data_IF_042670955117
#
_entry.id   IF_042670955117
#
_cell.length_a   1.000
_cell.length_b   1.000
_cell.length_c   1.000
_cell.angle_alpha   90.00
_cell.angle_beta   90.00
_cell.angle_gamma   90.00
#
_symmetry.space_group_name_H-M   'P 1'
#
loop_
_entity.id
_entity.type
_entity.pdbx_description
1 polymer ?
#
# COMPACT_ATOMS: atom_id res chain seq x y z
N UNK A 1 68.37 -12.38 24.09
CA UNK A 1 67.11 -13.15 23.62
C UNK A 1 65.79 -11.88 23.33
N UNK A 2 66.18 -11.12 23.98
CA UNK A 2 64.72 -9.75 24.05
C UNK A 2 65.02 -9.93 21.61
N UNK A 3 66.69 -9.60 22.01
CA UNK A 3 67.27 -8.70 20.69
C UNK A 3 66.94 -9.58 19.39
N UNK A 4 66.64 -10.17 19.83
CA UNK A 4 66.21 -11.61 18.10
C UNK A 4 64.54 -11.45 18.29
N UNK A 5 64.06 -11.80 19.35
CA UNK A 5 62.99 -11.35 19.03
C UNK A 5 62.32 -10.08 18.21
N UNK A 6 62.72 -8.72 18.64
CA UNK A 6 62.31 -7.70 17.88
C UNK A 6 62.84 -7.98 16.46
N UNK A 7 63.96 -8.49 16.39
CA UNK A 7 64.30 -8.90 14.92
C UNK A 7 63.47 -9.23 13.83
N UNK A 8 63.29 -10.49 14.87
CA UNK A 8 62.56 -11.34 14.26
C UNK A 8 61.05 -11.16 13.73
N UNK A 9 60.64 -10.35 14.24
CA UNK A 9 59.40 -9.88 14.09
C UNK A 9 59.28 -8.70 13.35
N UNK A 10 60.60 -7.79 12.89
CA UNK A 10 60.83 -6.68 12.42
C UNK A 10 60.78 -7.51 10.69
N UNK A 11 61.66 -8.70 10.72
CA UNK A 11 62.17 -9.11 9.30
C UNK A 11 60.60 -10.11 9.25
N UNK A 12 59.87 -10.41 9.95
CA UNK A 12 58.77 -11.06 9.19
C UNK A 12 57.66 -10.26 9.11
N UNK A 13 57.54 -8.83 9.76
CA UNK A 13 56.58 -7.64 8.95
C UNK A 13 57.19 -6.99 7.65
N UNK A 14 58.99 -6.93 7.27
CA UNK A 14 59.02 -7.21 6.13
C UNK A 14 58.80 -8.05 4.97
N UNK A 15 58.65 -8.91 5.37
CA UNK A 15 58.29 -10.15 4.31
C UNK A 15 56.99 -9.94 4.02
N UNK A 16 55.81 -10.25 5.06
CA UNK A 16 54.52 -9.68 5.14
C UNK A 16 54.22 -8.33 3.82
N UNK A 17 55.56 -7.34 4.46
CA UNK A 17 54.90 -6.24 3.47
C UNK A 17 55.46 -6.43 1.76
N UNK A 18 56.40 -6.96 1.45
CA UNK A 18 57.23 -7.39 0.12
C UNK A 18 55.87 -8.62 -0.11
N UNK A 19 55.42 -9.07 0.07
CA UNK A 19 54.09 -9.79 -0.07
C UNK A 19 53.08 -9.81 -0.06
N UNK A 20 53.01 -8.13 0.05
CA UNK A 20 51.53 -7.54 -0.42
C UNK A 20 51.67 -6.62 -1.62
N UNK A 21 53.18 -6.42 -2.15
CA UNK A 21 53.07 -5.73 -3.63
C UNK A 21 52.71 -6.86 -4.49
N UNK A 22 52.55 -7.91 -4.76
CA UNK A 22 51.79 -8.19 -5.54
C UNK A 22 50.58 -8.11 -5.44
N UNK A 23 49.83 -7.86 -4.16
CA UNK A 23 48.05 -7.70 -4.04
C UNK A 23 48.62 -6.34 -4.80
N UNK A 24 48.98 -5.50 -4.16
CA UNK A 24 48.61 -4.48 -4.46
C UNK A 24 48.21 -3.69 -5.98
N UNK A 25 49.49 -4.38 -6.58
CA UNK A 25 49.00 -4.71 -7.86
C UNK A 25 47.92 -4.94 -8.82
N UNK A 26 47.67 -6.33 -8.48
CA UNK A 26 46.71 -6.64 -8.44
C UNK A 26 45.01 -6.17 -8.27
N UNK A 27 45.04 -5.47 -6.89
CA UNK A 27 44.04 -4.43 -6.71
C UNK A 27 43.85 -3.07 -7.96
N UNK A 28 45.37 -2.54 -8.01
CA UNK A 28 45.93 -1.25 -8.77
C UNK A 28 44.79 -1.80 -10.55
N UNK A 29 45.27 -2.56 -10.87
CA UNK A 29 44.57 -3.30 -12.24
C UNK A 29 42.81 -3.61 -12.02
N UNK A 30 42.66 -4.20 -11.02
CA UNK A 30 41.35 -4.27 -11.01
C UNK A 30 40.58 -2.90 -10.82
N UNK A 31 40.84 -2.32 -10.19
CA UNK A 31 40.11 -0.64 -9.87
C UNK A 31 40.28 0.09 -11.66
N UNK A 32 41.21 -0.36 -12.08
CA UNK A 32 41.48 0.40 -13.70
C UNK A 32 40.09 -0.01 -14.24
N UNK A 33 40.21 -1.72 -14.56
CA UNK A 33 39.20 -2.46 -15.45
C UNK A 33 37.87 -2.23 -14.76
N UNK A 34 37.85 -2.54 -13.35
CA UNK A 34 36.28 -1.87 -13.58
C UNK A 34 36.09 -0.97 -13.39
N UNK A 35 36.52 0.41 -13.48
CA UNK A 35 36.65 1.80 -13.82
C UNK A 35 36.06 1.67 -15.15
N UNK A 36 36.86 0.96 -16.22
CA UNK A 36 36.60 1.16 -17.50
C UNK A 36 35.52 0.52 -18.04
N UNK A 37 35.28 -1.50 -17.08
CA UNK A 37 34.21 -1.90 -17.68
C UNK A 37 32.70 -1.50 -16.92
N UNK A 38 32.90 -0.65 -16.04
CA UNK A 38 31.59 -0.44 -15.76
C UNK A 38 30.84 1.35 -16.83
N UNK A 39 32.04 1.60 -17.04
CA UNK A 39 31.19 3.02 -17.86
C UNK A 39 30.96 2.24 -19.40
N UNK A 40 31.68 1.11 -19.69
CA UNK A 40 31.39 0.67 -20.84
C UNK A 40 30.17 -0.07 -20.99
N UNK A 41 29.72 -1.07 -20.10
CA UNK A 41 28.62 -1.90 -19.86
C UNK A 41 27.64 -0.96 -19.52
N UNK A 42 27.67 -0.13 -19.07
CA UNK A 42 26.40 1.00 -18.58
C UNK A 42 26.35 1.58 -20.30
N UNK A 43 26.94 2.43 -21.14
CA UNK A 43 26.71 2.51 -22.31
C UNK A 43 26.09 1.79 -23.04
N UNK A 44 26.51 0.28 -23.02
CA UNK A 44 25.86 -0.86 -23.53
C UNK A 44 24.57 -1.08 -22.99
N UNK A 45 24.11 -0.56 -21.90
CA UNK A 45 22.95 -1.00 -21.14
C UNK A 45 21.91 -0.11 -21.76
N UNK A 46 22.79 1.02 -21.78
CA UNK A 46 22.00 2.38 -21.64
C UNK A 46 21.42 2.08 -23.25
N UNK A 47 21.72 1.84 -24.04
CA UNK A 47 21.61 1.78 -25.62
C UNK A 47 20.47 0.46 -26.02
N UNK A 48 20.42 -0.23 -25.17
CA UNK A 48 19.35 -1.25 -25.06
C UNK A 48 18.40 -1.03 -24.17
N UNK A 49 18.22 -0.24 -23.22
CA UNK A 49 16.97 0.35 -22.37
C UNK A 49 16.22 1.56 -23.25
N UNK A 50 17.14 2.15 -23.97
CA UNK A 50 16.90 2.77 -25.12
C UNK A 50 15.57 2.70 -26.33
N UNK A 51 16.25 1.26 -26.60
CA UNK A 51 15.87 0.52 -27.84
C UNK A 51 15.05 0.38 -27.97
N UNK A 52 14.73 -0.13 -26.25
CA UNK A 52 13.30 -0.89 -25.73
C UNK A 52 12.07 0.57 -25.76
N UNK A 53 12.31 1.44 -25.81
CA UNK A 53 11.65 2.60 -25.55
C UNK A 53 11.18 2.80 -23.86
N UNK A 54 12.49 2.02 -22.70
CA UNK A 54 12.24 2.45 -21.52
C UNK A 54 11.82 4.03 -20.81
N UNK A 55 12.10 4.93 -21.58
CA UNK A 55 11.95 6.04 -21.22
C UNK A 55 10.49 6.40 -21.51
N UNK A 56 9.95 6.20 -22.40
CA UNK A 56 8.50 6.30 -23.01
C UNK A 56 7.89 5.45 -21.96
N UNK A 57 7.60 4.12 -21.18
CA UNK A 57 7.46 3.37 -20.62
C UNK A 57 7.29 3.76 -19.74
N UNK A 58 7.94 4.50 -18.81
CA UNK A 58 8.11 4.89 -17.47
C UNK A 58 7.73 6.16 -17.14
N UNK A 59 8.42 7.12 -18.40
CA UNK A 59 7.54 8.54 -18.24
C UNK A 59 6.13 8.93 -17.91
N UNK A 60 5.48 7.91 -18.67
CA UNK A 60 3.74 7.58 -18.48
C UNK A 60 3.34 7.27 -17.67
N UNK A 61 4.39 6.69 -16.26
CA UNK A 61 4.25 6.56 -14.96
C UNK A 61 4.17 7.59 -14.44
N UNK A 62 3.73 7.74 -12.50
CA UNK A 62 3.96 8.69 -11.52
C UNK A 62 5.38 8.64 -11.22
N UNK A 63 6.09 7.56 -11.36
CA UNK A 63 7.51 7.58 -11.38
C UNK A 63 8.24 7.97 -11.96
N UNK A 64 8.15 7.81 -13.70
CA UNK A 64 9.12 8.88 -14.55
C UNK A 64 8.44 10.19 -14.35
N UNK A 65 7.43 10.73 -14.10
CA UNK A 65 7.17 12.17 -13.54
C UNK A 65 8.02 12.77 -12.77
N UNK A 66 8.47 12.03 -11.86
CA UNK A 66 9.10 12.53 -10.75
C UNK A 66 10.74 12.28 -10.82
N UNK A 67 10.82 11.06 -11.91
CA UNK A 67 12.59 11.18 -11.86
C UNK A 67 12.79 12.21 -13.18
N UNK A 68 12.02 12.51 -14.08
CA UNK A 68 12.09 13.75 -15.26
C UNK A 68 12.14 15.23 -14.08
N UNK A 69 11.64 15.28 -13.32
CA UNK A 69 11.45 16.56 -11.78
C UNK A 69 12.89 17.17 -11.47
N UNK A 70 13.82 15.20 -11.25
CA UNK A 70 15.32 15.33 -10.62
C UNK A 70 15.96 16.01 -11.76
N UNK A 71 15.85 15.95 -13.20
CA UNK A 71 16.68 16.52 -14.24
C UNK A 71 17.61 15.56 -14.81
N UNK A 72 17.07 14.22 -14.46
CA UNK A 72 17.31 12.43 -15.54
C UNK A 72 16.31 12.19 -16.14
N UNK A 73 16.60 11.40 -17.30
CA UNK A 73 16.11 10.41 -18.11
C UNK A 73 16.44 9.01 -17.12
N UNK A 74 14.95 8.26 -17.36
CA UNK A 74 14.92 6.84 -16.88
C UNK A 74 16.41 6.45 -17.29
N UNK A 75 16.60 5.98 -18.90
CA UNK A 75 17.33 5.62 -19.51
C UNK A 75 19.23 6.28 -18.47
N UNK A 76 18.97 7.49 -18.39
CA UNK A 76 20.11 7.76 -17.46
C UNK A 76 20.69 7.44 -16.29
N UNK A 77 19.34 7.24 -15.52
CA UNK A 77 19.09 6.25 -13.89
C UNK A 77 19.24 5.01 -14.54
N UNK A 78 18.99 4.11 -14.78
CA UNK A 78 19.29 3.34 -15.27
C UNK A 78 21.38 2.57 -15.60
N UNK A 79 22.08 3.49 -16.62
CA UNK A 79 22.96 3.87 -17.13
C UNK A 79 23.77 4.26 -15.51
N UNK A 80 23.59 4.87 -14.88
CA UNK A 80 24.46 5.10 -13.69
C UNK A 80 23.92 3.86 -12.71
N UNK A 81 23.07 3.04 -12.12
CA UNK A 81 22.72 2.05 -11.57
C UNK A 81 23.60 0.85 -12.34
N UNK A 82 23.97 0.95 -13.41
CA UNK A 82 24.29 -0.08 -14.13
C UNK A 82 26.44 0.10 -13.62
N UNK A 83 26.41 1.24 -13.80
CA UNK A 83 27.61 1.36 -13.22
C UNK A 83 28.18 1.52 -12.04
N UNK A 84 27.63 1.88 -11.17
CA UNK A 84 27.50 1.63 -9.87
C UNK A 84 27.73 0.31 -9.56
N UNK A 85 26.67 -0.48 -9.91
CA UNK A 85 26.60 -1.89 -9.88
C UNK A 85 27.93 -2.82 -9.93
N UNK A 86 28.60 -2.73 -11.49
CA UNK A 86 29.76 -2.89 -11.36
C UNK A 86 31.05 -2.50 -10.94
N UNK A 87 30.85 -1.37 -10.87
CA UNK A 87 32.11 -0.79 -9.76
C UNK A 87 31.71 -1.79 -8.32
N UNK A 88 30.41 -1.97 -8.07
CA UNK A 88 30.53 -2.81 -6.96
C UNK A 88 31.04 -4.64 -6.78
N UNK A 89 30.65 -5.02 -8.11
CA UNK A 89 31.51 -6.15 -8.34
C UNK A 89 33.06 -6.16 -8.51
N UNK A 90 33.47 -5.16 -8.62
CA UNK A 90 35.32 -5.19 -8.96
C UNK A 90 35.41 -4.64 -7.36
N UNK A 91 35.12 -3.80 -6.77
CA UNK A 91 35.15 -3.40 -5.02
C UNK A 91 35.08 -4.85 -4.23
N UNK A 92 34.20 -6.11 -5.04
CA UNK A 92 33.86 -7.48 -4.23
C UNK A 92 35.26 -8.17 -4.58
N UNK A 93 35.74 -7.98 -6.09
CA UNK A 93 36.97 -9.03 -6.67
C UNK A 93 37.98 -8.72 -5.62
N UNK A 94 38.65 -7.17 -5.94
CA UNK A 94 39.22 -6.66 -4.79
C UNK A 94 39.32 -7.08 -3.57
N UNK A 95 38.42 -6.87 -3.06
CA UNK A 95 38.26 -6.97 -1.28
C UNK A 95 38.62 -8.97 -1.25
N UNK A 96 38.07 -9.61 -2.27
CA UNK A 96 38.24 -11.11 -2.24
C UNK A 96 40.15 -11.01 -2.51
N UNK A 97 40.78 -10.65 -3.47
CA UNK A 97 42.38 -10.98 -3.26
C UNK A 97 42.94 -10.39 -2.21
N UNK A 98 42.09 -9.20 -1.41
CA UNK A 98 42.74 -8.63 -0.13
C UNK A 98 42.32 -9.63 1.07
N UNK A 99 41.72 -10.68 0.77
CA UNK A 99 41.47 -11.99 2.12
C UNK A 99 40.74 -11.75 2.73
N UNK A 100 39.83 -10.33 3.26
CA UNK A 100 38.81 -10.40 3.88
C UNK A 100 37.66 -10.32 4.21
N UNK A 101 38.01 -12.08 4.96
CA UNK A 101 37.02 -13.10 4.99
C UNK A 101 35.53 -12.72 5.60
N UNK A 102 35.25 -11.61 6.13
CA UNK A 102 33.58 -11.09 6.44
C UNK A 102 33.33 -10.22 5.08
N UNK A 103 33.72 -10.02 4.24
CA UNK A 103 33.19 -9.20 3.32
C UNK A 103 32.81 -10.55 1.80
N UNK A 104 34.07 -11.39 1.56
CA UNK A 104 33.69 -12.40 0.88
C UNK A 104 32.13 -13.18 0.93
N UNK A 105 31.75 -13.40 2.14
CA UNK A 105 30.58 -14.13 2.32
C UNK A 105 29.33 -13.00 2.11
N UNK A 106 29.23 -11.63 2.32
CA UNK A 106 28.56 -10.86 2.30
C UNK A 106 28.53 -10.05 0.72
N UNK A 107 29.54 -10.29 -0.13
CA UNK A 107 29.77 -10.36 -1.74
C UNK A 107 28.88 -11.88 -2.28
N UNK A 108 29.24 -12.86 -1.62
CA UNK A 108 28.40 -14.12 -2.49
C UNK A 108 27.29 -13.90 -2.24
N UNK A 109 26.36 -13.50 -1.02
CA UNK A 109 24.53 -12.93 -1.12
C UNK A 109 25.09 -11.79 -1.81
N UNK A 110 25.46 -11.43 -2.27
CA UNK A 110 25.31 -9.59 -3.18
C UNK A 110 25.28 -10.70 -4.88
N UNK A 111 26.12 -11.36 -5.06
CA UNK A 111 26.21 -11.86 -6.70
C UNK A 111 24.95 -12.64 -6.48
N UNK A 112 24.54 -13.86 -5.52
CA UNK A 112 22.91 -14.34 -5.53
C UNK A 112 22.14 -13.42 -5.54
N UNK A 113 22.05 -12.30 -4.94
CA UNK A 113 20.71 -11.34 -5.38
C UNK A 113 20.66 -10.42 -6.88
N UNK A 114 21.65 -10.74 -7.61
CA UNK A 114 21.81 -9.84 -8.91
C UNK A 114 20.45 -10.39 -9.47
N UNK A 115 20.41 -12.04 -9.84
CA UNK A 115 18.64 -12.43 -10.83
C UNK A 115 17.99 -12.25 -10.25
N UNK A 116 17.95 -12.15 -8.62
CA UNK A 116 16.43 -11.53 -7.86
C UNK A 116 15.94 -9.88 -8.84
N UNK A 117 16.90 -9.53 -8.12
CA UNK A 117 16.56 -7.69 -8.99
C UNK A 117 16.36 -8.08 -10.31
N UNK A 118 17.08 -8.63 -11.33
CA UNK A 118 17.12 -8.68 -12.35
C UNK A 118 15.33 -9.22 -12.49
N UNK A 119 14.58 -10.64 -12.02
CA UNK A 119 13.82 -11.21 -12.31
C UNK A 119 12.20 -10.34 -12.04
N UNK A 120 12.78 -9.48 -10.08
CA UNK A 120 11.80 -8.86 -9.84
C UNK A 120 11.39 -7.34 -10.74
N UNK A 121 12.59 -6.89 -11.45
CA UNK A 121 12.13 -5.54 -12.32
C UNK A 121 11.68 -6.40 -13.92
N UNK A 122 12.01 -7.39 -13.96
CA UNK A 122 11.34 -7.83 -15.33
C UNK A 122 9.61 -7.83 -14.80
N UNK A 123 9.35 -8.46 -13.22
CA UNK A 123 7.90 -8.71 -13.41
C UNK A 123 7.17 -7.51 -13.30
N UNK A 124 7.86 -6.50 -12.28
CA UNK A 124 7.01 -5.09 -12.45
C UNK A 124 7.04 -4.12 -14.05
N UNK A 125 7.84 -3.94 -14.47
CA UNK A 125 8.55 -3.73 -16.18
C UNK A 125 6.80 -4.56 -16.55
N UNK A 126 6.98 -5.60 -16.84
CA UNK A 126 5.59 -6.23 -17.95
C UNK A 126 4.45 -6.13 -16.92
N UNK A 127 4.27 -5.89 -15.29
CA UNK A 127 3.42 -5.75 -14.65
C UNK A 127 2.53 -4.66 -14.59
N UNK A 128 3.61 -3.64 -15.02
CA UNK A 128 3.04 -2.02 -14.89
C UNK A 128 2.06 -1.89 -16.66
N UNK A 129 2.97 -2.66 -17.62
CA UNK A 129 1.87 -2.77 -18.94
C UNK A 129 0.64 -3.41 -19.20
N UNK A 130 0.60 -4.72 -18.11
CA UNK A 130 -0.68 -5.73 -18.31
C UNK A 130 -1.63 -4.83 -17.33
N UNK A 131 -1.44 -3.80 -16.43
CA UNK A 131 -2.45 -3.40 -15.61
C UNK A 131 -2.84 -1.99 -16.23
N UNK A 132 -2.26 -1.20 -17.17
CA UNK A 132 -2.26 -0.23 -18.17
C UNK A 132 -3.18 -0.42 -19.02
N UNK A 133 -2.81 -1.75 -20.02
CA UNK A 133 -3.66 -2.28 -20.74
C UNK A 133 -4.60 -2.84 -20.23
N UNK A 134 -5.15 -3.34 -18.98
CA UNK A 134 -6.38 -4.02 -18.20
C UNK A 134 -7.46 -2.82 -17.83
N UNK A 135 -6.34 -1.66 -17.81
CA UNK A 135 -7.37 -0.64 -16.85
C UNK A 135 -7.57 -0.11 -17.78
N UNK A 136 -7.21 0.25 -18.94
CA UNK A 136 -7.52 0.92 -20.46
C UNK A 136 -8.85 0.06 -20.79
N UNK A 137 -8.70 -0.86 -20.92
CA UNK A 137 -9.39 -2.22 -21.54
C UNK A 137 -11.05 -1.72 -20.74
N UNK A 138 -11.13 -2.04 -19.34
CA UNK A 138 -11.99 -2.06 -18.16
C UNK A 138 -13.04 -0.63 -18.56
N UNK A 139 -11.83 0.35 -18.73
CA UNK A 139 -12.52 1.66 -18.67
C UNK A 139 -13.34 1.91 -19.77
N UNK A 140 -12.70 1.23 -21.21
CA UNK A 140 -13.62 1.07 -22.41
C UNK A 140 -14.82 0.65 -22.19
N UNK A 141 -14.97 -0.57 -21.28
CA UNK A 141 -16.02 -1.12 -21.34
C UNK A 141 -17.14 -0.71 -20.26
N UNK A 142 -16.78 0.32 -19.27
CA UNK A 142 -17.34 0.79 -18.53
C UNK A 142 -18.14 2.52 -18.64
N UNK A 143 -17.26 3.05 -19.49
CA UNK A 143 -17.94 3.55 -20.88
C UNK A 143 -19.14 3.27 -21.77
N UNK A 144 -18.70 2.52 -22.35
CA UNK A 144 -19.69 1.72 -23.68
C UNK A 144 -20.89 1.27 -22.83
N UNK A 145 -21.10 0.73 -21.66
CA UNK A 145 -22.02 0.10 -20.67
C UNK A 145 -22.73 1.69 -20.31
N UNK A 146 -22.54 2.65 -20.24
CA UNK A 146 -23.19 3.92 -19.99
C UNK A 146 -23.48 3.89 -18.35
N UNK A 147 -22.23 2.88 -17.63
CA UNK A 147 -22.59 3.29 -16.32
C UNK A 147 -21.95 4.48 -16.13
N UNK A 148 -21.14 5.44 -16.55
CA UNK A 148 -20.81 6.68 -16.06
C UNK A 148 -22.15 7.59 -16.76
N UNK A 149 -23.09 7.81 -17.47
CA UNK A 149 -24.55 9.17 -17.53
C UNK A 149 -25.54 8.46 -16.76
N UNK A 150 -25.45 6.85 -16.48
CA UNK A 150 -26.82 6.47 -15.36
C UNK A 150 -26.37 6.88 -14.41
N UNK A 151 -24.87 6.91 -13.63
CA UNK A 151 -24.31 7.28 -11.94
C UNK A 151 -24.55 8.88 -12.19
N UNK A 152 -24.00 9.70 -13.06
CA UNK A 152 -24.43 11.03 -13.11
C UNK A 152 -25.54 11.86 -12.65
N UNK A 153 -26.47 11.12 -13.26
CA UNK A 153 -28.13 11.39 -12.98
C UNK A 153 -28.71 11.31 -11.52
N UNK A 154 -27.53 10.76 -11.04
CA UNK A 154 -28.13 10.45 -9.08
C UNK A 154 -27.68 11.51 -8.26
N UNK A 155 -27.85 11.91 -7.22
CA UNK A 155 -27.55 13.08 -6.10
C UNK A 155 -26.09 13.17 -5.81
N UNK A 156 -25.53 11.78 -5.94
CA UNK A 156 -24.28 11.19 -5.85
C UNK A 156 -23.25 11.46 -6.94
N UNK A 157 -23.41 11.80 -7.99
CA UNK A 157 -22.97 11.54 -9.68
C UNK A 157 -23.11 13.39 -9.77
N UNK A 158 -23.82 13.92 -9.15
CA UNK A 158 -23.81 15.64 -9.14
C UNK A 158 -22.78 15.98 -8.22
N UNK A 159 -22.62 15.30 -7.45
CA UNK A 159 -21.53 15.92 -6.43
C UNK A 159 -19.86 15.56 -7.41
N UNK A 160 -19.79 14.50 -7.58
CA UNK A 160 -18.82 13.80 -8.82
C UNK A 160 -18.24 14.82 -9.52
N UNK A 161 -19.19 16.06 -10.34
CA UNK A 161 -19.24 16.57 -11.25
C UNK A 161 -18.17 17.73 -11.05
N UNK A 162 -18.25 17.80 -9.63
CA UNK A 162 -17.97 19.31 -9.25
C UNK A 162 -16.63 19.23 -9.24
N UNK A 163 -15.38 17.84 -9.24
CA UNK A 163 -14.26 17.07 -8.83
C UNK A 163 -14.18 17.15 -10.24
N UNK A 164 -14.48 17.05 -11.50
CA UNK A 164 -14.36 16.69 -12.59
C UNK A 164 -13.85 15.18 -12.67
N UNK A 165 -14.32 14.46 -12.24
CA UNK A 165 -13.73 12.93 -12.24
C UNK A 165 -15.29 12.08 -12.83
N UNK A 166 -14.81 11.10 -13.22
CA UNK A 166 -16.04 9.80 -13.31
C UNK A 166 -16.18 8.99 -13.18
N UNK A 167 -17.22 7.30 -12.49
CA UNK A 167 -17.06 6.64 -11.45
C UNK A 167 -16.51 5.52 -12.93
N UNK A 168 -16.42 5.39 -13.65
CA UNK A 168 -15.41 4.75 -14.41
C UNK A 168 -14.03 5.08 -14.48
N UNK A 169 -13.62 6.42 -13.58
CA UNK A 169 -12.25 6.56 -13.55
C UNK A 169 -11.92 6.40 -12.27
N UNK A 170 -12.74 6.63 -11.35
CA UNK A 170 -12.74 6.10 -10.01
C UNK A 170 -12.16 4.26 -10.23
N UNK A 171 -13.33 3.85 -10.82
CA UNK A 171 -13.26 2.55 -10.99
C UNK A 171 -11.74 1.81 -11.25
N UNK A 172 -11.47 2.73 -12.58
CA UNK A 172 -10.27 2.48 -13.17
C UNK A 172 -9.17 2.65 -12.56
N UNK A 173 -8.96 3.73 -11.57
CA UNK A 173 -8.00 3.52 -10.78
C UNK A 173 -7.59 3.23 -9.77
N UNK A 174 -9.16 2.78 -8.82
CA UNK A 174 -8.93 1.69 -8.06
C UNK A 174 -8.21 0.14 -8.73
N UNK A 175 -8.80 -0.29 -9.83
CA UNK A 175 -8.08 -1.38 -10.30
C UNK A 175 -6.82 -1.20 -10.35
N UNK A 176 -6.48 -0.05 -11.21
CA UNK A 176 -5.00 -0.13 -11.51
C UNK A 176 -4.20 0.39 -10.19
N UNK A 177 -4.58 0.81 -9.31
CA UNK A 177 -3.91 0.70 -7.78
C UNK A 177 -3.71 -0.79 -7.33
N UNK A 178 -4.74 -1.49 -7.49
CA UNK A 178 -4.47 -2.81 -6.92
C UNK A 178 -3.44 -3.74 -8.18
N UNK A 179 -3.74 -3.66 -9.11
CA UNK A 179 -2.95 -4.33 -10.53
C UNK A 179 -1.60 -3.96 -9.72
N UNK A 180 -1.15 -2.60 -9.79
CA UNK A 180 0.24 -1.83 -9.32
C UNK A 180 0.94 -2.38 -7.70
N UNK A 181 -0.20 -3.03 -6.74
CA UNK A 181 0.29 -3.57 -5.45
C UNK A 181 0.28 -4.97 -5.64
N UNK A 182 -0.76 -5.79 -6.61
CA UNK A 182 -0.10 -6.79 -6.76
C UNK A 182 1.44 -7.43 -7.50
N UNK A 183 1.86 -6.31 -8.58
CA UNK A 183 2.77 -6.48 -8.94
C UNK A 183 4.19 -6.02 -8.49
N UNK A 184 4.15 -5.44 -7.44
CA UNK A 184 5.14 -4.52 -6.30
C UNK A 184 4.85 -5.73 -5.18
N UNK A 185 3.99 -6.53 -4.88
CA UNK A 185 3.96 -7.44 -3.63
C UNK A 185 4.87 -8.92 -4.79
N UNK A 186 4.28 -9.52 -6.08
CA UNK A 186 5.51 -10.48 -6.71
C UNK A 186 7.02 -10.09 -6.46
N UNK A 187 6.91 -8.69 -6.97
CA UNK A 187 8.69 -8.14 -6.82
C UNK A 187 8.90 -8.36 -5.53
N UNK A 188 8.50 -7.81 -4.56
CA UNK A 188 8.86 -7.96 -3.32
C UNK A 188 9.15 -9.49 -2.52
N UNK A 189 8.23 -10.45 -3.12
CA UNK A 189 8.86 -11.73 -2.96
C UNK A 189 9.59 -12.81 -3.77
N UNK A 190 10.05 -12.12 -4.56
CA UNK A 190 10.70 -12.58 -5.75
C UNK A 190 12.56 -11.99 -5.04
N UNK A 191 12.32 -10.69 -4.62
CA UNK A 191 13.17 -10.33 -4.02
C UNK A 191 13.46 -10.67 -2.37
N UNK A 192 12.29 -11.27 -1.90
CA UNK A 192 12.59 -12.08 -0.57
C UNK A 192 11.90 -10.94 0.44
N UNK A 193 11.99 -10.06 0.22
CA UNK A 193 11.45 -9.34 1.67
C UNK A 193 10.48 -9.83 2.08
N UNK A 194 10.60 -10.15 3.02
CA UNK A 194 9.26 -11.36 3.91
C UNK A 194 8.81 -10.14 4.20
N UNK A 195 9.30 -9.19 5.10
CA UNK A 195 8.57 -7.76 6.03
C UNK A 195 7.81 -6.97 5.25
N UNK A 196 8.77 -6.81 3.96
CA UNK A 196 7.30 -5.98 2.98
C UNK A 196 6.10 -6.14 2.29
N UNK A 197 6.58 -8.13 1.62
CA UNK A 197 5.57 -8.52 1.24
C UNK A 197 4.29 -8.84 2.34
N UNK A 198 4.96 -9.12 3.26
CA UNK A 198 3.42 -9.41 4.63
C UNK A 198 2.95 -7.84 4.99
N UNK A 199 3.44 -6.76 4.69
CA UNK A 199 2.90 -5.43 4.87
C UNK A 199 1.89 -5.13 3.54
N UNK A 200 2.60 -5.64 2.65
CA UNK A 200 1.82 -5.22 1.43
C UNK A 200 0.55 -6.14 0.83
N UNK A 201 0.86 -7.59 0.99
CA UNK A 201 -0.38 -8.60 1.35
C UNK A 201 -1.82 -7.32 2.03
N UNK A 202 -1.13 -7.33 3.69
CA UNK A 202 -1.75 -6.42 4.12
C UNK A 202 -2.75 -5.48 3.28
N UNK A 203 -2.20 -4.63 2.76
CA UNK A 203 -2.93 -3.28 1.91
C UNK A 203 -3.98 -4.11 1.48
N UNK A 204 -3.25 -5.07 0.27
CA UNK A 204 -4.11 -5.91 -0.40
C UNK A 204 -5.23 -6.59 -0.09
N UNK A 205 -4.86 -6.75 1.49
CA UNK A 205 -6.70 -7.42 2.35
C UNK A 205 -7.12 -6.28 2.76
N UNK A 206 -6.57 -5.06 3.14
CA UNK A 206 -7.71 -4.05 3.50
C UNK A 206 -8.60 -3.10 2.54
N UNK A 207 -7.55 -3.15 1.30
CA UNK A 207 -8.75 -2.47 0.23
C UNK A 207 -10.23 -3.26 0.01
N UNK A 208 -9.92 -4.03 -0.14
CA UNK A 208 -11.52 -4.88 -0.70
C UNK A 208 -12.73 -4.24 0.53
N UNK A 209 -12.47 -4.56 1.91
CA UNK A 209 -12.93 -4.76 3.13
C UNK A 209 -12.99 -2.63 3.26
N UNK A 210 -12.10 -2.17 3.30
CA UNK A 210 -12.43 -0.15 3.18
C UNK A 210 -13.83 0.13 1.45
N UNK A 211 -13.76 -1.16 0.67
CA UNK A 211 -14.43 -0.64 -0.23
C UNK A 211 -15.87 -0.56 0.49
N UNK A 212 -16.19 -1.77 0.66
CA UNK A 212 -17.27 -2.72 0.99
C UNK A 212 -17.68 -1.61 2.34
N UNK A 213 -16.41 -1.77 3.33
CA UNK A 213 -17.29 -0.95 4.00
C UNK A 213 -17.32 0.67 3.68
N UNK A 214 -17.12 1.52 2.60
CA UNK A 214 -17.46 2.66 2.08
C UNK A 214 -19.14 2.37 1.99
N UNK A 215 -19.71 1.41 0.45
CA UNK A 215 -20.98 1.18 0.62
C UNK A 215 -21.38 0.98 1.44
N UNK A 216 -21.47 0.19 2.57
CA UNK A 216 -22.52 0.38 3.86
C UNK A 216 -22.50 1.23 4.32
N UNK A 217 -21.63 2.68 4.34
CA UNK A 217 -21.50 4.04 4.97
C UNK A 217 -22.91 4.32 4.01
N UNK A 218 -22.63 4.49 2.25
CA UNK A 218 -23.39 5.04 1.36
C UNK A 218 -24.97 4.36 1.40
N UNK A 219 -24.82 3.17 1.34
CA UNK A 219 -26.33 2.28 1.39
C UNK A 219 -26.82 3.00 2.89
N UNK A 220 -26.39 2.64 3.97
CA UNK A 220 -26.91 2.66 5.14
C UNK A 220 -27.32 4.02 5.13
N UNK A 221 -26.40 5.32 5.38
CA UNK A 221 -27.09 6.36 5.42
C UNK A 221 -28.27 6.50 4.63
N UNK A 222 -28.23 6.32 3.06
CA UNK A 222 -29.88 6.50 2.57
C UNK A 222 -30.68 5.48 2.98
N UNK A 223 -30.68 4.93 3.76
CA UNK A 223 -31.57 3.96 4.63
C UNK A 223 -32.34 4.82 5.42
N UNK A 224 -31.60 5.22 6.18
CA UNK A 224 -31.41 5.78 7.62
C UNK A 224 -32.92 6.67 7.13
N UNK A 225 -32.59 8.01 6.08
CA UNK A 225 -33.77 8.51 5.95
C UNK A 225 -34.86 7.73 5.57
N UNK A 226 -34.68 6.63 4.70
CA UNK A 226 -36.47 6.16 4.36
C UNK A 226 -36.85 5.27 5.65
N UNK A 227 -35.96 4.63 6.54
CA UNK A 227 -36.74 4.10 7.53
C UNK A 227 -36.53 5.12 8.57
N UNK A 228 -36.37 5.90 8.74
CA UNK A 228 -36.97 6.86 9.64
C UNK A 228 -38.20 8.21 9.68
N UNK A 229 -38.47 8.55 8.16
CA UNK A 229 -39.45 8.61 7.69
C UNK A 229 -40.82 7.77 8.24
N UNK A 230 -40.49 6.62 7.35
CA UNK A 230 -41.27 5.73 7.33
C UNK A 230 -42.14 5.13 9.30
N UNK A 231 -40.95 5.38 9.84
CA UNK A 231 -41.86 5.37 11.15
C UNK A 231 -41.99 6.60 11.81
N UNK A 232 -41.98 7.37 11.16
CA UNK A 232 -42.15 9.14 11.94
C UNK A 232 -43.85 8.68 11.52
N UNK A 233 -44.02 8.55 9.93
CA UNK A 233 -45.60 8.80 9.83
C UNK A 233 -46.19 7.04 10.35
N UNK A 234 -45.51 6.33 10.97
CA UNK A 234 -46.73 5.03 11.74
C UNK A 234 -46.35 6.10 13.44
N UNK A 235 -45.93 6.74 13.89
CA UNK A 235 -45.91 6.86 15.57
C UNK A 235 -46.58 7.88 15.45
N UNK A 236 -46.79 8.99 14.36
CA UNK A 236 -47.96 10.30 14.35
C UNK A 236 -49.04 9.58 13.67
N UNK A 237 -49.39 8.41 12.88
CA UNK A 237 -50.63 7.45 12.76
C UNK A 237 -51.15 6.71 14.20
N UNK A 238 -50.60 6.70 14.64
CA UNK A 238 -50.83 5.82 16.04
C UNK A 238 -51.03 6.94 17.22
N UNK A 239 -51.01 8.05 16.78
CA UNK A 239 -50.70 9.20 18.23
C UNK A 239 -49.52 9.29 19.04
N UNK A 240 -48.45 8.36 18.78
CA UNK A 240 -47.49 8.38 19.92
C UNK A 240 -46.88 9.38 20.82
N UNK A 241 -47.61 10.33 21.70
CA UNK A 241 -46.38 10.98 21.95
C UNK A 241 -45.13 11.00 22.06
N UNK A 242 -44.61 12.18 21.70
CA UNK A 242 -43.07 12.45 21.49
C UNK A 242 -42.29 11.48 20.33
N UNK A 243 -43.49 11.33 19.58
CA UNK A 243 -42.21 11.23 17.88
C UNK A 243 -41.43 11.81 17.52
N UNK A 244 -41.46 13.23 18.29
CA UNK A 244 -40.84 14.42 17.68
C UNK A 244 -39.40 14.28 18.57
N UNK A 245 -39.25 13.56 19.38
CA UNK A 245 -38.35 13.43 20.10
C UNK A 245 -37.65 11.95 19.89
N UNK A 246 -38.37 11.15 19.82
CA UNK A 246 -38.05 9.49 19.44
C UNK A 246 -37.74 9.69 17.85
N UNK A 247 -38.00 9.95 16.97
CA UNK A 247 -37.49 9.84 15.87
C UNK A 247 -35.98 10.41 15.52
N UNK A 248 -35.30 11.37 16.02
CA UNK A 248 -34.13 11.57 16.03
C UNK A 248 -33.04 11.08 16.59
N UNK A 249 -33.67 10.48 17.70
CA UNK A 249 -33.01 9.61 18.72
C UNK A 249 -32.49 8.17 17.99
N UNK A 250 -33.50 7.88 17.14
CA UNK A 250 -33.60 6.12 16.17
C UNK A 250 -32.61 6.90 14.74
N UNK A 251 -32.69 7.91 14.22
CA UNK A 251 -31.86 8.44 13.91
C UNK A 251 -30.43 8.19 14.20
N UNK A 252 -30.24 9.10 15.06
CA UNK A 252 -28.87 8.59 15.69
C UNK A 252 -28.28 7.67 16.02
N UNK A 253 -29.08 6.55 16.24
CA UNK A 253 -28.98 4.95 16.80
C UNK A 253 -28.42 4.48 15.17
N UNK A 254 -29.51 4.59 14.04
CA UNK A 254 -29.12 3.98 13.41
C UNK A 254 -27.72 4.97 12.10
N UNK A 255 -27.53 5.85 12.32
CA UNK A 255 -26.20 6.30 11.58
C UNK A 255 -25.19 5.37 12.74
N UNK A 256 -24.97 5.53 14.00
CA UNK A 256 -23.76 4.66 14.58
C UNK A 256 -24.16 3.04 14.21
N UNK A 257 -25.56 2.29 14.29
CA UNK A 257 -25.35 1.01 13.85
C UNK A 257 -24.56 1.10 12.32
N UNK A 258 -24.93 1.89 11.76
CA UNK A 258 -24.21 1.89 9.60
C UNK A 258 -22.64 2.28 10.22
N UNK A 259 -22.47 3.62 11.32
CA UNK A 259 -20.95 3.13 11.11
C UNK A 259 -20.24 2.56 11.66
N UNK A 260 -20.83 1.81 12.76
CA UNK A 260 -20.12 0.58 13.62
C UNK A 260 -19.89 -0.75 12.63
N UNK A 261 -20.99 -0.79 11.85
CA UNK A 261 -20.97 -2.09 10.64
C UNK A 261 -19.98 -1.49 9.27
N UNK A 262 -19.62 -0.43 8.86
CA UNK A 262 -18.72 0.35 7.78
C UNK A 262 -17.63 -0.11 8.70
N UNK A 263 -17.04 0.29 10.10
CA UNK A 263 -16.11 0.12 10.60
C UNK A 263 -15.95 -0.84 10.53
N UNK A 264 -16.38 -1.88 11.09
CA UNK A 264 -15.85 -3.53 10.75
C UNK A 264 -15.70 -4.31 10.13
N UNK A 265 -16.47 -3.91 9.14
CA UNK A 265 -16.18 -4.25 7.14
C UNK A 265 -14.84 -3.87 7.09
N UNK A 266 -14.39 -2.48 7.59
CA UNK A 266 -13.08 -1.56 6.96
C UNK A 266 -12.10 -2.57 7.79
N UNK A 267 -12.15 -4.14 8.68
CA UNK A 267 -11.37 -4.32 9.59
C UNK A 267 -10.84 -3.32 10.76
N UNK A 268 -11.70 -2.05 11.32
CA UNK A 268 -11.51 -1.17 12.27
C UNK A 268 -12.00 -2.08 13.42
N UNK A 269 -10.96 -2.19 14.87
CA UNK A 269 -11.82 -2.91 15.66
C UNK A 269 -12.45 -2.09 16.36
N UNK A 270 -13.81 -2.44 16.09
CA UNK A 270 -15.09 -1.95 16.89
C UNK A 270 -15.42 -2.62 18.17
N UNK A 271 -14.48 -3.37 18.67
CA UNK A 271 -14.71 -3.95 19.81
C UNK A 271 -15.09 -2.62 20.92
N UNK A 272 -14.48 -1.56 21.14
CA UNK A 272 -13.90 -0.87 21.58
C UNK A 272 -15.60 -0.08 22.39
N UNK A 273 -15.92 0.28 21.05
CA UNK A 273 -17.64 0.76 20.69
C UNK A 273 -18.55 0.11 21.35
N UNK A 274 -18.47 -1.78 21.32
CA UNK A 274 -19.25 -1.92 21.94
C UNK A 274 -19.01 -2.56 23.19
N UNK A 275 -17.73 -2.11 23.82
CA UNK A 275 -18.13 -2.13 25.23
C UNK A 275 -18.62 -0.83 26.37
N UNK A 276 -18.15 0.13 25.36
CA UNK A 276 -18.98 1.54 25.44
C UNK A 276 -20.57 1.59 25.42
N UNK A 277 -21.02 1.00 24.73
CA UNK A 277 -22.33 0.91 24.02
C UNK A 277 -23.30 0.32 24.42
N UNK A 278 -23.03 -1.25 24.76
CA UNK A 278 -23.80 -1.99 25.59
C UNK A 278 -24.14 -1.63 26.87
N UNK A 279 -23.66 -1.11 27.66
CA UNK A 279 -23.72 -0.64 29.32
C UNK A 279 -24.87 0.64 29.08
N UNK A 280 -24.63 1.60 27.86
CA UNK A 280 -25.58 2.36 27.38
C UNK A 280 -27.25 1.99 26.91
N UNK A 281 -26.87 1.25 26.34
CA UNK A 281 -28.30 0.24 25.86
C UNK A 281 -28.99 -0.09 27.03
N UNK A 282 -28.53 -1.07 27.80
CA UNK A 282 -29.23 -1.52 28.89
C UNK A 282 -29.30 -0.53 29.89
N UNK A 283 -28.74 0.66 29.89
CA UNK A 283 -29.38 1.87 30.58
C UNK A 283 -30.54 2.22 30.32
N UNK A 284 -30.65 2.51 29.12
CA UNK A 284 -31.64 2.93 28.33
C UNK A 284 -32.95 2.42 28.55
N UNK A 285 -32.59 0.39 28.47
CA UNK A 285 -33.77 -0.37 27.84
C UNK A 285 -34.24 -0.47 29.74
N UNK A 286 -33.71 0.04 30.62
CA UNK A 286 -33.76 -0.52 32.20
C UNK A 286 -35.03 0.94 32.14
N UNK A 287 -34.68 2.02 31.78
CA UNK A 287 -35.49 3.96 31.82
C UNK A 287 -36.49 3.86 31.21
N UNK A 288 -36.58 2.79 29.95
CA UNK A 288 -37.64 2.74 29.45
C UNK A 288 -39.20 1.58 29.82
N UNK A 289 -38.39 0.65 30.42
CA UNK A 289 -39.06 -0.47 31.04
C UNK A 289 -39.81 -0.26 32.78
N UNK A 290 -38.54 0.63 33.14
CA UNK A 290 -39.23 1.37 34.66
C UNK A 290 -40.54 2.29 33.71
N UNK A 291 -40.13 3.24 33.20
CA UNK A 291 -41.55 4.37 32.39
C UNK A 291 -42.57 3.55 32.17
N UNK A 292 -42.64 2.57 31.83
CA UNK A 292 -44.02 1.93 31.08
C UNK A 292 -44.15 1.34 32.58
N UNK A 293 -43.66 0.59 33.79
CA UNK A 293 -44.17 -0.05 34.45
C UNK A 293 -44.78 0.78 35.57
N UNK A 294 -44.57 2.18 35.71
CA UNK A 294 -44.60 2.69 36.70
C UNK A 294 -46.27 3.27 36.27
N UNK A 295 -45.96 3.71 35.13
CA UNK A 295 -47.38 3.68 34.19
C UNK A 295 -48.64 3.04 34.59
N UNK A 296 -48.48 1.75 33.99
CA UNK A 296 -49.00 0.96 34.11
C UNK A 296 -49.93 0.94 35.40
N UNK A 297 -48.65 0.57 36.78
CA UNK A 297 -49.13 0.57 38.26
C UNK A 297 -49.83 1.78 39.11
N UNK A 298 -49.48 2.92 38.12
CA UNK A 298 -50.39 4.18 38.28
C UNK A 298 -51.48 4.06 37.96
N UNK A 299 -52.11 3.76 35.91
CA UNK A 299 -53.35 3.12 36.16
C UNK A 299 -54.14 2.13 36.56
N UNK A 300 -53.35 1.20 36.90
CA UNK A 300 -54.19 0.07 37.61
C UNK A 300 -54.39 0.39 38.89
N UNK A 301 -54.35 1.62 40.22
CA UNK A 301 -54.75 2.11 41.35
C UNK A 301 -55.15 3.07 41.43
N UNK A 302 -55.68 3.62 39.89
CA UNK A 302 -56.59 5.10 39.52
C UNK A 302 -57.81 4.19 39.87
N UNK A 303 -57.73 2.79 38.86
CA UNK A 303 -58.86 2.32 38.44
C UNK A 303 -59.16 1.85 39.63
N UNK A 304 -59.03 1.29 40.86
CA UNK A 304 -59.15 1.05 41.77
C UNK A 304 -59.68 1.48 43.08
N UNK A 305 -59.07 2.49 42.68
CA UNK A 305 -60.06 4.42 43.43
C UNK A 305 -60.76 5.01 43.61
N UNK A 306 -61.36 4.67 41.94
CA UNK A 306 -62.85 5.12 41.21
C UNK A 306 -63.72 4.50 41.49
#
# INVERSE_FOLDING_TARGET
>A
MADSQILDSLYNLGQQFVAFIPTLVAVIVLIIVGWIAGRFLGKVGSKVLDKIGLDDLIEKTSIGGMIKKAGMSTVGLFESIIKWFVYIIFAVIIIDVLNISILTEFITRIILYIPLIISALVVLIIGLLIVDFLTDLIRKVLIATGVDERFMKTTVGETLKVTNTSVSGILSGVIKLFGYLIFILAATEILQLARLAGFLNNILNYLPNLFVGILILIIGFLSIDFIADYLQKMMVGMKVEGSDVIIPILRGFMFLVVLLLALDSMLIKTAVFYTFLGPLAWGFAVVVAFKWGIKEALVAYAKENK
#
